data_IF_556079028191
#
_entry.id   IF_556079028191
#
_cell.length_a   1.000
_cell.length_b   1.000
_cell.length_c   1.000
_cell.angle_alpha   90.00
_cell.angle_beta   90.00
_cell.angle_gamma   90.00
#
_symmetry.space_group_name_H-M   'P 1'
#
loop_
_entity.id
_entity.type
_entity.pdbx_description
1 polymer ?
#
# COMPACT_ATOMS: atom_id res chain seq x y z
N UNK A 1 20.71 -3.07 -19.37
CA UNK A 1 20.35 -3.95 -19.17
C UNK A 1 18.61 -3.16 -18.40
N UNK A 2 17.81 -3.48 -19.73
CA UNK A 2 16.52 -3.18 -19.06
C UNK A 2 16.26 -4.21 -17.57
N UNK A 3 16.20 -2.68 -16.83
CA UNK A 3 15.27 -3.33 -15.52
C UNK A 3 13.89 -3.38 -15.93
N UNK A 4 13.49 -5.07 -15.98
CA UNK A 4 12.47 -5.33 -16.61
C UNK A 4 11.59 -4.85 -15.19
N UNK A 5 10.34 -4.04 -15.65
CA UNK A 5 9.88 -3.46 -14.34
C UNK A 5 8.97 -4.32 -13.80
N UNK A 6 9.60 -4.54 -12.35
CA UNK A 6 8.81 -5.51 -11.21
C UNK A 6 7.35 -5.51 -11.21
N UNK A 7 6.59 -6.55 -11.38
CA UNK A 7 4.94 -6.49 -10.97
C UNK A 7 4.63 -6.97 -9.63
N UNK A 8 4.65 -6.60 -8.97
CA UNK A 8 4.29 -7.25 -7.03
C UNK A 8 3.01 -8.15 -7.12
N UNK A 9 2.10 -7.56 -8.02
CA UNK A 9 1.03 -8.24 -8.36
C UNK A 9 1.41 -9.63 -8.35
N UNK A 10 1.75 -9.38 -10.07
CA UNK A 10 2.28 -10.98 -10.47
C UNK A 10 3.18 -11.66 -9.88
N UNK A 11 4.13 -11.20 -9.17
CA UNK A 11 5.22 -11.80 -8.15
C UNK A 11 4.66 -12.89 -7.12
N UNK A 12 3.78 -11.55 -6.21
CA UNK A 12 2.75 -12.58 -5.08
C UNK A 12 2.15 -13.23 -5.53
N UNK A 13 1.76 -13.52 -6.81
CA UNK A 13 0.39 -14.53 -7.52
C UNK A 13 0.94 -15.95 -7.72
N UNK A 14 2.09 -15.43 -8.23
CA UNK A 14 3.26 -16.49 -8.65
C UNK A 14 3.61 -17.18 -7.43
N UNK A 15 4.26 -16.58 -6.28
CA UNK A 15 3.89 -17.00 -5.02
C UNK A 15 3.65 -18.28 -4.11
N UNK A 16 2.04 -17.54 -4.33
CA UNK A 16 1.30 -17.74 -3.74
C UNK A 16 0.15 -19.16 -4.50
N UNK A 17 0.35 -19.42 -6.02
CA UNK A 17 0.09 -20.07 -6.23
C UNK A 17 0.96 -21.26 -6.68
N UNK A 18 2.09 -21.12 -6.90
CA UNK A 18 3.42 -22.36 -6.39
C UNK A 18 3.21 -22.91 -5.26
N UNK A 19 2.85 -22.26 -4.12
CA UNK A 19 3.04 -22.68 -2.68
C UNK A 19 4.18 -22.54 -2.05
N UNK A 20 4.74 -21.43 -2.51
CA UNK A 20 6.36 -20.38 -2.19
C UNK A 20 6.05 -19.72 -0.90
N UNK A 21 4.50 -19.33 -0.48
CA UNK A 21 3.79 -18.30 0.10
C UNK A 21 2.60 -19.23 0.46
N UNK A 22 2.39 -19.65 1.76
CA UNK A 22 0.65 -20.03 1.59
C UNK A 22 -0.06 -18.97 2.36
N UNK A 23 -1.27 -19.09 1.38
CA UNK A 23 -2.34 -18.22 1.25
C UNK A 23 -3.95 -18.97 1.12
N UNK A 24 -4.62 -18.21 1.69
CA UNK A 24 -6.12 -18.57 1.54
C UNK A 24 -6.91 -18.63 0.04
N UNK A 25 -8.05 -19.65 0.33
CA UNK A 25 -8.81 -19.26 -0.46
C UNK A 25 -8.82 -18.22 -1.22
N UNK A 26 -9.33 -17.39 -0.16
CA UNK A 26 -10.33 -16.40 -1.37
C UNK A 26 -8.95 -14.98 -1.41
N UNK A 27 -7.49 -15.10 -0.80
CA UNK A 27 -6.67 -14.30 -1.03
C UNK A 27 -6.23 -15.08 -3.06
N UNK A 28 -5.96 -16.40 -2.88
CA UNK A 28 -5.74 -16.63 -4.36
C UNK A 28 -6.78 -16.08 -5.54
N UNK A 29 -8.16 -16.57 -4.99
CA UNK A 29 -8.98 -15.98 -6.03
C UNK A 29 -8.66 -14.63 -6.36
N UNK A 30 -8.70 -13.52 -5.25
CA UNK A 30 -8.77 -11.99 -5.47
C UNK A 30 -7.55 -12.43 -6.38
N UNK A 31 -6.11 -12.30 -5.92
CA UNK A 31 -5.12 -12.40 -7.17
C UNK A 31 -5.14 -12.79 -8.24
N UNK A 32 -5.68 -14.00 -8.48
CA UNK A 32 -5.88 -14.20 -10.15
C UNK A 32 -6.62 -13.53 -10.81
N UNK A 33 -8.23 -13.30 -10.23
CA UNK A 33 -8.92 -11.79 -10.45
C UNK A 33 -8.22 -10.90 -11.01
N UNK A 34 -7.22 -10.34 -10.31
CA UNK A 34 -6.70 -8.69 -10.50
C UNK A 34 -5.55 -9.05 -11.89
N UNK A 35 -4.37 -10.87 -11.89
CA UNK A 35 -4.11 -11.01 -12.90
C UNK A 35 -4.69 -11.34 -13.83
N UNK A 36 -5.90 -11.47 -14.09
CA UNK A 36 -6.51 -11.66 -15.66
C UNK A 36 -7.04 -10.47 -15.69
N UNK A 37 -7.52 -9.49 -15.16
CA UNK A 37 -8.32 -8.34 -15.45
C UNK A 37 -7.17 -7.46 -15.91
N UNK A 38 -5.47 -7.31 -15.34
CA UNK A 38 -4.53 -6.94 -16.11
C UNK A 38 -4.25 -7.82 -17.77
N UNK A 39 -4.08 -8.84 -17.87
CA UNK A 39 -3.84 -9.58 -18.90
C UNK A 39 -4.91 -9.79 -19.80
N UNK A 40 -6.14 -9.64 -19.39
CA UNK A 40 -7.11 -9.53 -20.27
C UNK A 40 -7.33 -7.95 -20.88
N UNK A 41 -6.93 -6.71 -20.24
CA UNK A 41 -7.06 -5.63 -20.76
C UNK A 41 -8.14 -5.22 -20.14
N UNK A 42 -8.81 -5.56 -19.17
CA UNK A 42 -10.06 -4.69 -18.66
C UNK A 42 -9.52 -3.76 -18.00
N UNK A 43 -8.46 -3.91 -17.30
CA UNK A 43 -7.66 -2.41 -16.83
C UNK A 43 -6.22 -2.42 -16.93
N UNK A 44 -5.70 -0.93 -16.76
CA UNK A 44 -4.37 -0.73 -17.05
C UNK A 44 -3.50 -0.89 -16.17
N UNK A 45 -2.48 -1.23 -15.65
CA UNK A 45 -1.83 -0.97 -14.83
C UNK A 45 -0.46 -0.21 -14.95
N UNK A 46 -0.08 0.84 -14.02
CA UNK A 46 0.45 1.86 -14.21
C UNK A 46 2.01 1.16 -13.24
N UNK A 47 2.81 0.85 -13.84
CA UNK A 47 4.24 0.64 -12.86
C UNK A 47 4.37 1.69 -12.32
N UNK A 48 4.70 3.03 -12.85
CA UNK A 48 5.50 3.91 -12.10
C UNK A 48 4.76 4.57 -11.02
N UNK A 49 3.29 4.32 -10.92
CA UNK A 49 2.42 5.08 -9.92
C UNK A 49 2.55 3.99 -8.85
N UNK A 50 2.83 2.78 -8.77
CA UNK A 50 2.85 1.43 -7.96
C UNK A 50 4.28 1.74 -7.45
N UNK A 51 5.10 1.28 -8.58
CA UNK A 51 5.74 1.80 -7.29
C UNK A 51 6.68 3.20 -6.99
N UNK A 52 6.13 4.18 -7.24
CA UNK A 52 6.01 5.40 -6.98
C UNK A 52 5.44 5.52 -5.27
N UNK A 53 4.27 4.54 -5.41
CA UNK A 53 4.32 4.55 -3.98
C UNK A 53 4.99 3.34 -2.66
N UNK A 54 5.27 2.41 -3.09
CA UNK A 54 6.12 1.54 -2.29
C UNK A 54 7.38 2.52 -2.12
N UNK A 55 8.12 3.01 -3.04
CA UNK A 55 9.32 3.56 -2.97
C UNK A 55 9.03 4.48 -1.84
N UNK A 56 7.96 5.53 -1.78
CA UNK A 56 7.98 6.45 -1.00
C UNK A 56 7.75 5.57 0.97
N UNK A 57 7.08 4.62 0.61
CA UNK A 57 6.88 4.29 2.43
C UNK A 57 7.80 3.53 2.38
N UNK A 58 8.27 2.95 1.41
CA UNK A 58 10.27 2.65 1.97
C UNK A 58 11.26 3.40 2.27
N UNK A 59 11.19 5.02 1.61
CA UNK A 59 12.23 5.26 2.05
C UNK A 59 11.91 6.40 2.94
N UNK A 60 10.55 6.69 3.23
CA UNK A 60 10.24 7.86 4.25
C UNK A 60 9.57 7.71 5.75
N UNK A 61 9.17 6.41 5.31
CA UNK A 61 8.47 5.94 6.71
C UNK A 61 8.96 5.22 7.56
N UNK A 62 8.97 5.24 9.01
CA UNK A 62 9.70 4.78 9.98
C UNK A 62 8.69 3.84 10.43
N UNK A 63 9.34 3.03 11.63
CA UNK A 63 8.80 2.41 12.40
C UNK A 63 8.62 2.68 14.17
N UNK A 64 7.31 2.90 14.48
CA UNK A 64 6.44 3.67 15.67
C UNK A 64 6.90 3.77 16.89
N UNK A 65 7.01 2.15 16.77
CA UNK A 65 7.65 1.88 18.27
C UNK A 65 9.16 1.17 18.32
N UNK A 66 10.08 2.15 19.42
CA UNK A 66 11.30 2.01 19.71
C UNK A 66 12.61 1.67 18.56
N UNK A 67 12.23 1.94 17.36
CA UNK A 67 12.93 1.52 15.98
C UNK A 67 13.28 2.65 15.30
N UNK A 68 14.53 2.95 15.06
CA UNK A 68 14.82 3.85 14.13
C UNK A 68 14.83 4.03 12.51
N UNK A 69 14.59 2.52 11.88
CA UNK A 69 14.90 1.92 11.13
C UNK A 69 13.58 1.49 9.90
N UNK A 70 14.26 2.41 8.28
CA UNK A 70 12.79 2.77 7.49
C UNK A 70 11.88 1.07 7.16
N UNK A 71 10.83 1.35 7.20
CA UNK A 71 9.63 0.61 7.22
C UNK A 71 10.10 -0.31 5.55
N UNK A 72 10.30 -1.62 5.81
CA UNK A 72 10.37 -2.78 4.84
C UNK A 72 9.14 -2.98 4.77
N UNK A 73 8.36 -3.00 3.68
CA UNK A 73 7.47 -3.48 2.93
C UNK A 73 7.86 -5.41 2.58
N UNK A 74 6.65 -5.62 3.61
CA UNK A 74 6.75 -7.70 2.75
C UNK A 74 5.92 -7.59 1.47
N UNK A 75 6.50 -8.84 0.95
CA UNK A 75 5.63 -9.45 -0.51
C UNK A 75 4.26 -8.89 -0.75
N UNK A 76 3.24 -9.24 -0.06
CA UNK A 76 1.82 -9.21 0.81
C UNK A 76 1.35 -7.47 0.09
N UNK A 77 2.04 -6.62 0.67
CA UNK A 77 1.62 -5.36 1.41
C UNK A 77 2.13 -4.34 0.21
N UNK A 78 3.43 -5.06 -0.77
CA UNK A 78 3.66 -4.40 -1.88
C UNK A 78 2.56 -4.62 -2.94
N UNK A 79 2.02 -5.80 -3.08
CA UNK A 79 0.72 -6.59 -4.02
C UNK A 79 -0.08 -5.50 -3.86
N UNK A 80 -0.53 -4.95 -2.57
CA UNK A 80 -1.72 -4.48 -2.47
C UNK A 80 -1.54 -3.28 -2.36
N UNK A 81 -0.89 -2.44 -1.80
CA UNK A 81 0.24 -1.55 -2.62
C UNK A 81 -0.05 -0.92 -4.15
N UNK A 82 0.36 -2.20 -4.99
CA UNK A 82 0.79 -2.27 -6.17
C UNK A 82 -1.08 -2.21 -6.83
N UNK A 83 -1.85 -2.87 -6.07
CA UNK A 83 -3.30 -2.57 -6.73
C UNK A 83 -3.78 -1.85 -6.35
N UNK A 84 -3.30 -1.10 -5.32
CA UNK A 84 -4.74 0.53 -4.79
C UNK A 84 -3.95 1.46 -6.26
N UNK A 85 -2.82 1.57 -5.92
CA UNK A 85 -2.21 2.42 -6.67
C UNK A 85 -1.61 2.24 -8.47
N UNK A 86 -1.28 0.89 -8.57
CA UNK A 86 -1.20 0.90 -9.84
C UNK A 86 -2.06 0.35 -10.95
N UNK A 87 -3.19 -0.47 -10.24
CA UNK A 87 -4.59 -0.80 -10.99
C UNK A 87 -5.81 0.59 -11.51
N UNK A 88 -5.35 0.99 -12.86
CA UNK A 88 -6.39 2.29 -13.08
C UNK A 88 -7.31 2.13 -14.46
N UNK A 89 -8.66 2.74 -14.20
CA UNK A 89 -9.57 2.18 -15.11
C UNK A 89 -8.79 2.75 -16.39
N UNK A 90 -9.43 2.16 -17.14
CA UNK A 90 -8.99 2.27 -18.83
C UNK A 90 -9.37 3.42 -19.50
N UNK A 91 -10.68 4.16 -18.75
CA UNK A 91 -11.46 4.81 -19.72
C UNK A 91 -10.85 6.81 -18.82
N UNK A 92 -11.27 6.05 -17.67
CA UNK A 92 -11.18 7.72 -16.87
C UNK A 92 -9.63 7.82 -16.35
N UNK A 93 -8.60 6.71 -16.34
CA UNK A 93 -7.30 7.02 -15.47
C UNK A 93 -7.11 7.32 -14.18
N UNK A 94 -8.66 7.23 -13.83
CA UNK A 94 -8.45 7.23 -12.01
C UNK A 94 -8.26 5.73 -11.13
N UNK A 95 -7.62 6.30 -10.21
CA UNK A 95 -7.49 4.26 -9.76
C UNK A 95 -9.25 3.88 -9.76
N UNK A 96 -8.87 1.91 -10.29
CA UNK A 96 -9.78 1.41 -10.07
C UNK A 96 -10.48 1.08 -8.90
N UNK A 97 -10.19 1.15 -8.30
CA UNK A 97 -10.40 0.47 -6.71
C UNK A 97 -10.80 1.83 -5.61
N UNK A 98 -11.52 1.93 -5.31
CA UNK A 98 -12.01 3.31 -4.76
C UNK A 98 -11.91 2.48 -3.08
N UNK A 99 -12.41 1.36 -3.27
CA UNK A 99 -12.72 1.16 -1.59
C UNK A 99 -11.84 -0.24 -1.05
N UNK A 100 -10.97 -0.06 0.04
CA UNK A 100 -10.23 -1.78 0.14
C UNK A 100 -10.69 -1.87 1.29
N UNK A 101 -10.85 -3.28 1.73
CA UNK A 101 -11.50 -4.03 2.82
C UNK A 101 -10.13 -5.05 2.97
N UNK A 102 -9.29 -4.76 4.20
CA UNK A 102 -8.27 -5.41 4.37
C UNK A 102 -8.18 -6.12 5.96
N UNK A 103 -8.46 -7.41 5.80
CA UNK A 103 -8.76 -8.11 7.12
C UNK A 103 -7.17 -9.14 7.50
N UNK A 104 -6.35 -8.67 8.41
CA UNK A 104 -5.37 -8.84 9.08
C UNK A 104 -5.00 -9.34 10.55
N UNK A 105 -4.66 -10.61 10.67
CA UNK A 105 -4.37 -10.57 11.87
C UNK A 105 -3.93 -9.84 12.97
N UNK A 106 -3.84 -9.58 14.13
CA UNK A 106 -3.30 -8.74 14.85
C UNK A 106 -1.57 -8.94 15.32
N UNK A 107 -1.12 -8.01 15.53
CA UNK A 107 0.58 -7.88 15.67
C UNK A 107 0.99 -8.02 13.94
N UNK A 108 0.38 -7.78 12.76
CA UNK A 108 1.05 -7.98 11.56
C UNK A 108 1.11 -5.97 10.98
N UNK A 109 1.52 -5.40 11.76
CA UNK A 109 1.78 -3.97 11.06
C UNK A 109 0.85 -3.14 10.71
N UNK A 110 -0.42 -3.32 10.80
CA UNK A 110 -1.88 -3.08 9.72
C UNK A 110 -2.33 -1.46 10.14
N UNK A 111 -2.30 -0.98 11.84
CA UNK A 111 -1.80 0.14 11.74
C UNK A 111 -1.04 1.49 11.04
N UNK A 112 0.65 0.65 11.10
CA UNK A 112 1.33 1.26 10.55
C UNK A 112 1.49 0.96 9.23
N UNK A 113 0.79 0.05 8.64
CA UNK A 113 0.77 0.02 6.90
C UNK A 113 -0.77 0.76 6.64
N UNK A 114 -1.63 1.24 7.33
CA UNK A 114 -2.29 1.96 7.03
C UNK A 114 -1.62 3.24 7.04
N UNK A 115 -1.08 3.66 7.83
CA UNK A 115 -0.53 5.20 8.24
C UNK A 115 0.33 5.67 7.03
N UNK A 116 1.30 4.50 7.01
CA UNK A 116 1.90 4.62 5.29
C UNK A 116 1.47 4.92 4.24
N UNK A 117 0.19 4.00 4.25
CA UNK A 117 -0.56 4.45 2.76
C UNK A 117 -1.68 6.17 2.87
N UNK A 118 -2.19 6.06 4.19
CA UNK A 118 -2.12 7.60 4.26
C UNK A 118 -1.32 8.80 4.45
N UNK A 119 -0.34 8.74 4.49
CA UNK A 119 0.71 9.49 4.31
C UNK A 119 1.22 9.67 2.86
N UNK A 120 1.78 8.64 2.54
CA UNK A 120 1.36 9.01 0.68
C UNK A 120 0.61 9.48 0.04
N UNK A 121 -0.88 9.15 -0.13
CA UNK A 121 -2.40 9.86 -0.41
C UNK A 121 -2.47 11.32 0.13
N UNK A 122 -1.62 11.64 1.45
CA UNK A 122 -1.59 13.29 1.95
C UNK A 122 -0.59 14.29 0.80
N UNK A 123 0.59 13.76 0.91
CA UNK A 123 1.37 14.15 0.15
C UNK A 123 1.98 13.81 -0.99
N UNK A 124 1.71 12.63 -1.64
CA UNK A 124 2.28 12.63 -2.92
C UNK A 124 1.57 11.90 -3.83
N UNK A 125 0.41 11.67 -3.70
CA UNK A 125 -0.51 10.97 -4.48
C UNK A 125 -1.07 12.15 -5.67
N UNK A 126 -1.22 13.60 -4.95
CA UNK A 126 -1.26 14.43 -6.03
C UNK A 126 -2.61 15.09 -6.17
N UNK A 127 -3.51 14.63 -5.22
CA UNK A 127 -4.79 15.45 -4.64
C UNK A 127 -4.63 16.51 -4.28
N UNK A 128 -4.44 17.57 -4.50
CA UNK A 128 -4.65 18.97 -3.89
C UNK A 128 -5.81 19.25 -2.64
N UNK A 129 -5.79 19.77 -1.50
CA UNK A 129 -6.84 19.76 -0.77
C UNK A 129 -7.14 17.97 0.00
N UNK A 130 -6.21 17.40 -0.27
CA UNK A 130 -6.90 15.64 0.34
C UNK A 130 -6.98 16.02 1.73
N UNK A 131 -8.31 15.43 2.07
CA UNK A 131 -9.28 15.32 3.79
C UNK A 131 -8.91 13.53 3.83
N UNK A 132 -8.55 13.50 4.81
CA UNK A 132 -7.43 12.14 5.80
C UNK A 132 -8.51 11.79 6.53
N UNK A 133 -9.43 10.88 6.97
CA UNK A 133 -10.21 10.63 8.12
C UNK A 133 -10.11 9.62 8.50
N UNK A 134 -9.84 9.74 9.79
CA UNK A 134 -9.29 8.18 10.57
C UNK A 134 -10.31 7.85 11.58
N UNK A 135 -11.31 6.90 11.19
CA UNK A 135 -12.05 6.36 11.93
C UNK A 135 -11.59 4.98 12.83
N UNK A 136 -12.25 4.97 13.61
CA UNK A 136 -12.25 4.01 14.97
C UNK A 136 -13.53 3.80 16.32
N UNK A 137 -13.62 2.90 16.84
CA UNK A 137 -14.27 2.21 17.98
C UNK A 137 -13.87 3.01 18.82
N UNK A 138 -12.90 3.25 19.37
CA UNK A 138 -12.20 3.59 20.84
C UNK A 138 -11.26 5.25 19.65
N UNK A 139 -11.19 6.19 20.57
CA UNK A 139 -10.40 7.60 20.30
C UNK A 139 -9.17 7.16 20.41
N UNK A 140 -8.55 5.93 21.45
CA UNK A 140 -7.43 5.61 21.73
C UNK A 140 -6.32 5.21 20.04
N UNK A 141 -7.98 4.59 19.47
CA UNK A 141 -7.27 3.70 18.20
C UNK A 141 -7.44 4.35 17.02
N UNK A 142 -7.97 5.43 17.11
CA UNK A 142 -7.72 6.49 16.01
C UNK A 142 -6.41 7.34 16.34
N UNK A 143 -6.30 7.78 17.60
CA UNK A 143 -5.40 8.51 17.54
C UNK A 143 -3.51 7.87 17.25
N UNK A 144 -3.48 6.48 17.74
CA UNK A 144 -2.78 5.76 17.00
C UNK A 144 -2.46 5.39 15.86
N UNK A 145 -3.28 5.49 14.83
CA UNK A 145 -3.48 5.65 13.36
C UNK A 145 -2.84 7.21 13.23
N UNK A 146 -3.44 8.05 13.69
CA UNK A 146 -3.13 9.25 13.57
C UNK A 146 -1.43 10.14 14.24
N UNK A 147 -1.13 9.40 15.25
CA UNK A 147 0.21 9.77 15.91
C UNK A 147 1.03 9.25 14.79
N UNK A 148 1.15 7.83 14.63
CA UNK A 148 1.62 7.14 13.69
C UNK A 148 2.11 7.77 12.31
N UNK A 149 0.94 8.44 11.84
CA UNK A 149 1.01 9.34 10.52
C UNK A 149 1.59 10.75 10.71
N UNK A 150 1.87 11.50 11.67
CA UNK A 150 2.29 12.35 12.12
C UNK A 150 4.02 11.88 12.32
N UNK A 151 4.43 10.92 13.18
CA UNK A 151 5.46 10.50 13.52
C UNK A 151 6.50 10.12 12.03
N UNK A 152 5.61 9.48 10.66
CA UNK A 152 6.65 9.16 9.81
C UNK A 152 6.83 10.16 9.17
N UNK A 153 6.04 11.37 9.13
CA UNK A 153 5.91 13.06 8.01
C UNK A 153 6.50 13.42 8.56
N UNK A 154 6.90 14.21 9.35
CA UNK A 154 7.89 15.48 9.84
C UNK A 154 9.53 14.85 10.51
N UNK A 155 10.59 15.54 9.85
CA UNK A 155 12.08 15.33 10.62
C UNK A 155 11.14 16.55 11.42
N UNK A 156 11.33 16.67 12.66
CA UNK A 156 10.86 18.26 13.38
C UNK A 156 12.84 18.40 13.63
N UNK A 157 11.90 19.87 12.49
CA UNK A 157 13.14 20.60 12.54
C UNK A 157 12.96 21.41 14.01
N UNK A 158 13.35 21.22 14.79
CA UNK A 158 12.94 22.41 15.98
C UNK A 158 14.19 23.29 15.46
N UNK A 159 13.96 24.08 14.92
CA UNK A 159 14.69 25.63 14.65
C UNK A 159 13.92 26.17 15.47
N UNK A 160 14.82 26.61 16.54
CA UNK A 160 14.69 27.57 17.43
C UNK A 160 16.05 27.80 17.43
#
# INVERSE_FOLDING_TARGET
MNKQAHNYIFEYHDAITSGRIRAGKWIKAIYKILVEGIKNGEWVFDQKKANKAIKFIENYCHHSEGRNDLLKLELWQKAIVSAIFGILDKNTGYRQFREVFLVVARKNGKTLFAAAIMAYMAYIDGEYGAKLYCLAPKLEQADLASVSYTHLTLPTNSLV
#
